data_IF_297981315769
#
_entry.id   IF_297981315769
#
_cell.length_a   1.000
_cell.length_b   1.000
_cell.length_c   1.000
_cell.angle_alpha   90.00
_cell.angle_beta   90.00
_cell.angle_gamma   90.00
#
_symmetry.space_group_name_H-M   'P 1'
#
loop_
_entity.id
_entity.type
_entity.pdbx_description
1 polymer ?
#
# COMPACT_ATOMS: atom_id res chain seq x y z
N UNK A 1 26.07 7.90 -7.01
CA UNK A 1 27.40 7.77 -5.94
C UNK A 1 27.16 8.77 -4.92
N UNK A 2 26.80 9.93 -5.29
CA UNK A 2 27.30 11.12 -3.99
C UNK A 2 26.45 11.07 -3.13
N UNK A 3 24.86 10.75 -3.49
CA UNK A 3 23.77 10.81 -2.39
C UNK A 3 23.99 10.01 -1.44
N UNK A 4 24.19 8.73 -1.41
CA UNK A 4 24.61 7.76 -0.50
C UNK A 4 25.95 8.12 0.47
N UNK A 5 27.42 8.48 0.08
CA UNK A 5 28.21 8.93 0.83
C UNK A 5 27.74 10.26 1.70
N UNK A 6 27.05 10.76 0.88
CA UNK A 6 26.78 12.23 1.64
C UNK A 6 25.81 11.86 3.24
N UNK A 7 24.91 11.01 2.86
CA UNK A 7 24.26 10.43 3.83
C UNK A 7 24.87 9.46 4.58
N UNK A 8 25.54 8.61 4.09
CA UNK A 8 26.07 8.28 5.31
C UNK A 8 26.92 8.60 6.01
N UNK A 9 27.78 9.50 5.87
CA UNK A 9 28.69 10.71 6.60
C UNK A 9 27.47 11.99 7.56
N UNK A 10 26.41 11.57 7.15
CA UNK A 10 25.45 12.54 7.85
C UNK A 10 25.15 11.49 9.57
N UNK A 11 24.81 10.33 8.36
CA UNK A 11 24.44 8.96 9.81
C UNK A 11 25.77 8.73 10.79
N UNK A 12 27.05 9.32 9.99
CA UNK A 12 28.45 8.82 10.88
C UNK A 12 28.24 7.61 10.70
N UNK A 13 28.34 6.71 9.81
CA UNK A 13 28.87 5.64 9.59
C UNK A 13 29.68 5.11 8.41
N UNK A 14 30.72 4.61 8.31
CA UNK A 14 31.78 4.22 7.64
C UNK A 14 31.09 3.40 6.95
N UNK A 15 31.67 3.18 5.59
CA UNK A 15 31.07 2.62 4.42
C UNK A 15 32.74 1.69 3.79
N UNK A 16 32.27 0.59 3.77
CA UNK A 16 33.88 0.16 3.86
C UNK A 16 33.68 -0.25 1.81
N UNK A 17 32.45 -1.10 1.86
CA UNK A 17 31.87 -0.84 0.62
C UNK A 17 29.93 -0.97 0.50
N UNK A 18 29.71 -0.96 -0.99
CA UNK A 18 28.29 -0.75 -1.27
C UNK A 18 28.16 -1.63 -2.20
N UNK A 19 26.93 -1.76 -2.46
CA UNK A 19 26.69 -2.28 -3.66
C UNK A 19 24.76 -1.88 -4.20
N UNK A 20 24.78 -1.60 -5.66
CA UNK A 20 23.05 -0.53 -5.65
C UNK A 20 22.37 -1.82 -5.62
N UNK A 21 21.00 -2.28 -4.85
CA UNK A 21 20.31 -3.00 -5.44
C UNK A 21 18.97 -2.45 -6.28
N UNK A 22 18.57 -1.17 -6.02
CA UNK A 22 18.13 -0.36 -7.11
C UNK A 22 18.24 0.72 -6.95
N UNK A 23 17.91 1.56 -8.54
CA UNK A 23 17.85 2.99 -8.44
C UNK A 23 16.66 3.31 -9.64
N UNK A 24 15.48 4.19 -8.72
CA UNK A 24 14.54 4.44 -9.53
C UNK A 24 13.75 5.25 -8.77
N UNK A 25 13.25 5.95 -9.63
CA UNK A 25 11.96 7.43 -9.69
C UNK A 25 11.99 8.13 -8.15
N UNK A 26 13.82 8.57 -8.41
CA UNK A 26 14.58 9.10 -7.17
C UNK A 26 14.84 8.66 -6.02
N UNK A 27 14.75 7.49 -5.86
CA UNK A 27 14.83 6.47 -5.03
C UNK A 27 15.67 5.68 -5.02
N UNK A 28 16.74 5.62 -4.20
CA UNK A 28 18.48 4.81 -4.62
C UNK A 28 18.54 3.79 -3.19
N UNK A 29 18.40 2.40 -3.58
CA UNK A 29 18.40 1.43 -2.32
C UNK A 29 19.62 1.48 -2.69
N UNK A 30 20.73 0.52 -1.55
CA UNK A 30 22.06 0.40 -1.47
C UNK A 30 22.47 -1.10 -0.41
N UNK A 31 22.89 -2.00 -0.27
CA UNK A 31 23.69 -2.37 0.62
C UNK A 31 24.67 -2.00 0.85
N UNK A 32 24.95 -1.70 1.83
CA UNK A 32 26.65 -1.29 2.58
C UNK A 32 26.99 -1.85 3.85
N UNK A 33 28.82 -2.18 3.47
CA UNK A 33 29.26 -2.82 4.73
C UNK A 33 30.24 -2.10 5.43
N UNK A 34 29.85 -2.25 6.75
CA UNK A 34 30.72 -1.62 8.16
C UNK A 34 31.32 -2.51 8.73
N UNK A 35 32.87 -2.51 8.73
CA UNK A 35 33.23 -3.53 9.71
C UNK A 35 32.61 -4.83 8.99
N UNK A 36 32.23 -5.62 9.98
CA UNK A 36 31.59 -6.60 10.00
C UNK A 36 29.96 -7.08 9.71
N UNK A 37 29.05 -6.15 9.60
CA UNK A 37 27.83 -5.57 10.17
C UNK A 37 27.48 -5.40 8.09
N UNK A 38 26.49 -5.47 7.71
CA UNK A 38 25.81 -4.90 7.03
C UNK A 38 24.05 -4.58 7.03
N UNK A 39 23.97 -3.37 6.53
CA UNK A 39 22.71 -2.60 6.31
C UNK A 39 22.30 -2.27 4.78
N UNK A 40 21.24 -2.25 5.21
CA UNK A 40 20.80 -1.43 3.76
C UNK A 40 20.25 0.28 4.04
N UNK A 41 20.66 0.97 3.08
CA UNK A 41 20.15 2.59 2.94
C UNK A 41 19.38 2.98 1.99
N UNK A 42 17.98 3.80 2.34
CA UNK A 42 17.31 3.98 1.02
C UNK A 42 17.50 5.55 1.38
N UNK A 43 17.85 6.16 0.11
CA UNK A 43 17.79 7.45 -0.32
C UNK A 43 16.70 8.07 -1.21
N UNK A 44 16.42 9.32 -0.35
CA UNK A 44 14.98 9.87 -0.95
C UNK A 44 15.81 11.00 -2.32
N UNK A 45 15.20 11.42 -2.84
CA UNK A 45 15.78 12.40 -3.77
C UNK A 45 14.90 13.59 -4.15
N UNK A 46 13.61 13.19 -3.84
CA UNK A 46 11.81 13.20 -4.60
C UNK A 46 11.45 13.91 -3.02
N UNK A 47 10.93 14.60 -2.53
CA UNK A 47 10.37 15.37 -1.18
C UNK A 47 8.81 14.25 -1.36
N UNK A 48 8.53 14.08 -2.06
CA UNK A 48 6.94 13.17 -2.03
C UNK A 48 7.67 11.66 -1.16
N UNK A 49 8.98 11.22 -1.67
CA UNK A 49 9.25 10.14 -0.72
C UNK A 49 9.51 10.15 0.24
N UNK A 50 9.88 11.44 0.95
CA UNK A 50 10.55 11.49 2.17
C UNK A 50 9.34 11.09 3.24
N UNK A 51 8.40 10.95 3.18
CA UNK A 51 7.26 11.04 3.72
C UNK A 51 7.32 9.30 4.32
N UNK A 52 8.02 8.44 3.83
CA UNK A 52 8.13 7.55 4.02
C UNK A 52 9.09 7.42 5.42
N UNK A 53 10.30 7.76 5.80
CA UNK A 53 11.05 8.27 6.94
C UNK A 53 9.59 8.14 7.65
N UNK A 54 8.62 9.43 7.99
CA UNK A 54 7.91 9.61 9.01
C UNK A 54 7.17 8.74 9.14
N UNK A 55 6.87 7.95 8.27
CA UNK A 55 5.61 6.44 8.38
C UNK A 55 6.84 5.77 8.93
N UNK A 56 7.75 5.47 9.06
CA UNK A 56 8.18 4.51 9.60
C UNK A 56 8.45 5.12 11.31
N UNK A 57 8.65 6.26 11.87
CA UNK A 57 8.39 6.58 12.83
C UNK A 57 6.95 6.34 13.55
N UNK A 58 5.64 7.05 12.75
CA UNK A 58 4.93 6.75 13.17
C UNK A 58 4.19 5.57 13.38
N UNK A 59 4.39 4.17 12.67
CA UNK A 59 4.64 2.47 12.89
C UNK A 59 5.05 2.37 14.27
N UNK A 60 6.43 2.41 14.46
CA UNK A 60 6.96 2.47 15.72
C UNK A 60 5.88 2.84 16.77
N UNK A 61 6.18 4.35 16.68
CA UNK A 61 4.77 4.97 17.86
C UNK A 61 3.61 4.05 17.89
N UNK A 62 3.47 3.95 17.23
CA UNK A 62 1.84 3.06 17.37
C UNK A 62 2.18 1.54 18.13
N UNK A 63 2.82 1.31 17.76
CA UNK A 63 3.72 -0.32 17.98
C UNK A 63 2.84 -1.21 17.25
N UNK A 64 3.07 -0.95 15.63
CA UNK A 64 2.81 -1.54 14.71
C UNK A 64 4.42 -2.37 14.32
N UNK A 65 4.86 -3.66 14.48
CA UNK A 65 6.10 -3.97 13.72
C UNK A 65 6.26 -3.89 12.59
N UNK A 66 7.85 -3.41 11.97
CA UNK A 66 8.39 -2.99 11.53
C UNK A 66 9.76 -3.53 11.26
N UNK A 67 10.42 -3.19 9.63
CA UNK A 67 11.88 -4.05 10.34
C UNK A 67 12.46 -2.64 10.74
N UNK A 68 13.12 -2.76 11.38
CA UNK A 68 14.21 -2.38 11.59
C UNK A 68 15.20 -1.10 11.63
N UNK A 69 14.93 0.04 12.30
CA UNK A 69 15.52 1.50 11.28
C UNK A 69 16.67 1.58 12.26
N UNK A 70 17.83 1.58 12.08
CA UNK A 70 19.31 2.20 12.61
C UNK A 70 19.25 3.50 12.83
N UNK A 71 19.66 3.67 11.87
CA UNK A 71 19.24 5.40 11.62
C UNK A 71 18.24 6.25 10.68
N UNK A 72 18.24 7.59 11.14
CA UNK A 72 17.84 8.17 9.76
C UNK A 72 17.97 9.32 9.13
N UNK A 73 18.21 10.66 8.20
CA UNK A 73 18.41 11.74 8.03
C UNK A 73 16.97 12.32 7.60
N UNK A 74 17.03 13.62 7.30
CA UNK A 74 16.04 13.81 6.30
C UNK A 74 15.74 13.69 5.12
N UNK A 75 16.62 12.63 4.79
CA UNK A 75 16.75 12.07 3.31
C UNK A 75 17.01 11.01 3.08
N UNK A 76 17.26 10.14 4.50
CA UNK A 76 17.64 8.44 4.03
C UNK A 76 17.11 7.44 5.43
N UNK A 77 16.73 6.49 5.12
CA UNK A 77 16.73 5.61 5.85
C UNK A 77 17.75 4.24 6.24
N UNK A 78 18.82 4.30 6.91
CA UNK A 78 19.64 3.45 7.05
C UNK A 78 18.43 2.06 7.71
N UNK A 79 18.52 1.06 7.25
CA UNK A 79 17.95 -0.33 8.10
C UNK A 79 19.01 -1.21 7.59
N UNK A 80 18.44 -2.49 8.63
CA UNK A 80 18.63 -3.55 9.47
C UNK A 80 18.57 -4.34 7.68
N UNK A 81 19.81 -5.43 7.47
CA UNK A 81 20.31 -6.08 6.11
C UNK A 81 19.50 -7.48 6.28
N UNK A 82 17.90 -7.52 5.59
CA UNK A 82 16.85 -8.25 5.61
C UNK A 82 17.85 -9.89 5.01
N UNK A 83 18.70 -10.16 4.33
CA UNK A 83 19.24 -10.96 4.18
C UNK A 83 20.86 -11.27 4.97
N UNK A 84 20.70 -10.44 5.65
CA UNK A 84 22.02 -10.67 6.97
C UNK A 84 20.85 -11.33 8.07
N UNK A 85 19.38 -11.20 8.12
CA UNK A 85 18.74 -11.17 9.43
C UNK A 85 19.15 -12.52 9.92
N UNK A 86 19.70 -13.12 11.42
CA UNK A 86 18.67 -14.24 11.70
C UNK A 86 17.54 -14.81 11.74
N UNK A 87 16.68 -13.87 11.74
CA UNK A 87 15.01 -13.82 12.22
C UNK A 87 14.10 -13.92 11.06
N UNK A 88 14.18 -12.84 9.82
CA UNK A 88 13.77 -12.93 8.70
C UNK A 88 14.37 -13.15 7.58
N UNK A 89 13.40 -13.02 6.29
CA UNK A 89 13.83 -13.34 4.93
C UNK A 89 12.82 -12.40 4.15
N UNK A 90 13.04 -11.86 2.96
CA UNK A 90 12.28 -11.40 1.83
C UNK A 90 11.07 -12.29 1.51
N UNK A 91 9.81 -11.88 1.64
CA UNK A 91 9.29 -12.43 0.86
C UNK A 91 8.90 -13.29 -0.54
N UNK A 92 8.98 -14.00 -0.96
CA UNK A 92 8.75 -14.53 -2.32
C UNK A 92 7.32 -15.22 -3.02
N UNK A 93 7.57 -15.54 -3.50
CA UNK A 93 5.83 -15.35 -4.67
C UNK A 93 4.94 -16.32 -3.84
N UNK A 94 5.60 -17.74 -3.69
CA UNK A 94 5.31 -18.93 -2.80
C UNK A 94 4.71 -18.73 -1.89
N UNK A 95 5.35 -17.63 -1.08
CA UNK A 95 4.46 -16.92 0.05
C UNK A 95 2.79 -16.53 -0.22
N UNK A 96 2.48 -16.14 -1.23
CA UNK A 96 1.40 -15.89 -1.40
C UNK A 96 0.45 -17.19 -1.42
N UNK A 97 0.53 -18.04 -1.76
CA UNK A 97 0.21 -19.72 -1.38
C UNK A 97 0.60 -20.17 -0.31
N UNK A 98 1.04 -19.42 0.96
CA UNK A 98 0.74 -19.96 1.87
C UNK A 98 -0.23 -19.98 3.33
N UNK A 99 -0.74 -20.66 3.59
CA UNK A 99 -2.07 -20.41 4.37
C UNK A 99 -1.81 -20.09 6.12
N UNK A 100 -0.48 -20.23 6.28
CA UNK A 100 -0.03 -20.20 7.36
C UNK A 100 0.96 -18.67 7.51
N UNK A 101 1.34 -18.44 6.40
CA UNK A 101 1.70 -16.61 6.15
C UNK A 101 0.46 -15.80 5.47
N UNK A 102 -0.35 -16.75 5.33
CA UNK A 102 -1.54 -15.51 4.95
C UNK A 102 -2.34 -15.20 6.97
N UNK A 103 -2.14 -15.75 7.72
CA UNK A 103 -2.60 -15.55 8.47
C UNK A 103 -1.95 -14.57 9.32
N UNK A 104 -0.45 -14.55 9.13
CA UNK A 104 0.51 -13.67 9.87
C UNK A 104 0.26 -12.06 8.97
N UNK A 105 0.00 -12.18 7.89
CA UNK A 105 -0.11 -11.14 7.00
C UNK A 105 -1.49 -10.42 8.02
N UNK A 106 -2.60 -11.49 7.96
CA UNK A 106 -3.80 -10.97 8.80
C UNK A 106 -3.61 -10.21 10.48
N UNK A 107 -2.57 -10.72 11.20
CA UNK A 107 -2.52 -10.53 11.91
C UNK A 107 -1.44 -8.96 12.39
N UNK A 108 -0.97 -8.79 11.16
CA UNK A 108 -0.38 -7.33 10.84
C UNK A 108 -1.19 -6.34 10.59
N UNK A 109 -1.87 -6.70 9.27
CA UNK A 109 -3.35 -5.79 9.06
C UNK A 109 -3.84 -5.31 10.12
N UNK A 110 -4.78 -6.41 10.98
CA UNK A 110 -5.55 -6.16 12.35
C UNK A 110 -4.56 -5.66 13.15
N UNK A 111 -3.71 -5.19 13.21
CA UNK A 111 -2.75 -4.73 14.53
C UNK A 111 -2.88 -3.07 13.55
N UNK A 112 -2.25 -3.23 12.19
CA UNK A 112 -2.10 -1.95 11.45
C UNK A 112 -3.48 -0.98 11.67
N UNK A 113 -4.84 -1.57 11.77
CA UNK A 113 -6.14 -0.79 11.46
C UNK A 113 -6.56 -0.68 12.84
N UNK A 114 -6.47 -1.82 13.55
CA UNK A 114 -6.68 -1.27 15.05
C UNK A 114 -6.06 -0.22 15.46
N UNK A 115 -4.63 0.17 15.57
CA UNK A 115 -4.06 1.48 15.88
C UNK A 115 -4.22 2.60 15.25
N UNK A 116 -4.42 2.33 13.80
CA UNK A 116 -4.93 3.45 13.57
C UNK A 116 -6.03 4.12 13.31
N UNK A 117 -7.15 3.73 13.65
CA UNK A 117 -8.14 4.74 14.22
C UNK A 117 -8.24 5.68 15.05
N UNK A 118 -7.57 4.88 15.80
CA UNK A 118 -6.93 5.97 17.16
C UNK A 118 -6.21 7.56 16.22
N UNK A 119 -5.14 7.30 15.84
CA UNK A 119 -4.79 8.18 15.34
C UNK A 119 -4.82 8.89 14.08
N UNK A 120 -6.22 8.24 13.46
CA UNK A 120 -6.41 8.98 12.01
C UNK A 120 -7.50 9.92 12.61
N UNK A 121 -8.57 9.56 13.34
CA UNK A 121 -9.06 10.69 13.87
C UNK A 121 -8.70 11.83 15.00
N UNK A 122 -7.60 11.76 14.97
CA UNK A 122 -6.36 12.85 15.94
C UNK A 122 -5.77 13.65 15.28
N UNK A 123 -5.19 12.94 14.25
CA UNK A 123 -3.87 13.30 13.32
C UNK A 123 -3.66 13.06 12.19
N UNK A 124 -4.88 12.46 11.36
CA UNK A 124 -4.75 11.50 9.77
C UNK A 124 -5.08 12.80 8.91
N UNK A 125 -5.54 14.39 9.24
CA UNK A 125 -6.21 15.09 8.38
C UNK A 125 -5.07 15.25 7.25
N UNK A 126 -3.49 15.05 7.12
CA UNK A 126 -2.67 15.87 6.10
C UNK A 126 -2.16 14.49 5.66
N UNK A 127 -2.75 12.85 5.80
CA UNK A 127 -2.34 11.86 5.49
C UNK A 127 -2.71 11.44 3.78
N UNK A 128 -1.54 10.80 3.05
CA UNK A 128 -2.15 10.60 2.48
C UNK A 128 -3.63 9.82 1.71
N UNK A 129 -4.19 9.82 1.12
CA UNK A 129 -5.69 9.08 1.05
C UNK A 129 -6.33 8.88 -0.42
N UNK A 130 -6.13 7.81 -0.89
CA UNK A 130 -6.71 7.47 -2.47
C UNK A 130 -8.10 7.65 -2.81
N UNK A 131 -8.94 7.65 -1.25
CA UNK A 131 -10.50 8.18 -2.13
C UNK A 131 -10.67 9.46 -2.11
N UNK A 132 -9.61 10.31 -2.06
CA UNK A 132 -9.58 11.96 -2.63
C UNK A 132 -9.32 11.83 -3.92
N UNK A 133 -8.82 10.69 -4.80
CA UNK A 133 -8.82 10.77 -5.82
C UNK A 133 -10.50 10.21 -6.78
N UNK A 134 -11.43 9.94 -5.95
CA UNK A 134 -12.67 9.68 -6.42
C UNK A 134 -13.59 10.92 -6.40
N UNK A 135 -13.24 11.58 -7.87
CA UNK A 135 -13.86 12.83 -8.18
C UNK A 135 -14.66 12.95 -9.39
N UNK A 136 -15.90 13.54 -9.48
CA UNK A 136 -16.11 13.77 -11.04
C UNK A 136 -15.02 14.17 -12.26
N UNK A 137 -14.54 14.78 -11.97
CA UNK A 137 -13.28 15.63 -12.58
C UNK A 137 -12.39 14.20 -12.98
N UNK A 138 -12.04 13.77 -11.98
CA UNK A 138 -11.26 12.06 -12.67
C UNK A 138 -11.85 11.53 -13.33
N UNK A 139 -12.74 11.23 -12.89
CA UNK A 139 -14.01 10.21 -13.89
C UNK A 139 -14.02 10.99 -15.01
N UNK A 140 -14.11 12.11 -15.08
CA UNK A 140 -14.37 12.57 -16.96
C UNK A 140 -12.82 12.64 -17.53
N UNK A 141 -11.89 12.58 -16.66
CA UNK A 141 -10.50 12.39 -17.27
C UNK A 141 -10.27 11.42 -17.65
N UNK A 142 -10.42 9.86 -16.79
CA UNK A 142 -10.47 8.79 -17.30
C UNK A 142 -11.22 8.01 -18.20
N UNK A 143 -12.61 8.63 -18.50
CA UNK A 143 -13.21 8.52 -20.04
C UNK A 143 -12.84 9.19 -20.81
N UNK A 144 -12.08 10.50 -20.90
CA UNK A 144 -11.41 11.11 -21.99
C UNK A 144 -10.29 10.15 -22.30
N UNK A 145 -9.49 10.14 -21.63
CA UNK A 145 -7.87 9.03 -21.96
C UNK A 145 -8.15 8.18 -22.54
N UNK A 146 -9.28 6.88 -22.15
CA UNK A 146 -9.36 5.67 -22.47
C UNK A 146 -10.29 5.26 -23.42
N UNK A 147 -11.26 6.32 -23.96
CA UNK A 147 -12.15 6.53 -24.85
C UNK A 147 -13.61 5.70 -24.73
N UNK A 148 -13.53 5.58 -23.53
CA UNK A 148 -14.63 5.12 -22.46
C UNK A 148 -15.90 5.49 -22.16
N UNK A 149 -16.34 7.00 -23.10
CA UNK A 149 -17.02 7.97 -22.63
C UNK A 149 -18.77 7.38 -22.89
N UNK A 150 -18.80 6.38 -23.85
CA UNK A 150 -20.29 5.91 -23.78
C UNK A 150 -20.36 4.37 -23.03
N UNK A 151 -19.10 3.83 -22.17
CA UNK A 151 -19.79 2.76 -21.76
C UNK A 151 -21.11 3.56 -20.59
N UNK A 152 -21.69 2.08 -20.64
CA UNK A 152 -23.12 3.20 -19.41
C UNK A 152 -23.27 2.67 -18.00
N UNK A 153 -21.35 2.08 -17.22
CA UNK A 153 -21.49 2.15 -15.95
C UNK A 153 -21.47 3.63 -15.90
N UNK A 154 -20.48 4.85 -16.74
CA UNK A 154 -20.38 5.52 -16.33
C UNK A 154 -21.78 6.58 -16.00
N UNK A 155 -22.50 6.55 -16.61
CA UNK A 155 -24.14 6.85 -16.14
C UNK A 155 -24.19 6.42 -15.54
N UNK A 156 -24.27 5.46 -14.63
CA UNK A 156 -24.85 5.01 -13.52
C UNK A 156 -24.26 5.48 -12.46
N UNK A 157 -23.19 5.38 -12.79
CA UNK A 157 -21.82 5.59 -11.34
C UNK A 157 -22.58 7.49 -11.26
N UNK A 158 -22.49 8.43 -12.09
CA UNK A 158 -22.37 9.74 -11.98
C UNK A 158 -23.79 10.12 -11.57
N UNK A 159 -24.92 9.09 -11.92
CA UNK A 159 -26.65 9.50 -10.98
C UNK A 159 -26.34 9.20 -9.47
N UNK A 160 -25.63 8.33 -9.17
CA UNK A 160 -25.20 7.48 -7.91
C UNK A 160 -24.04 8.58 -6.91
N UNK A 161 -23.34 9.15 -7.96
CA UNK A 161 -21.79 9.66 -7.46
C UNK A 161 -22.29 10.52 -5.39
N UNK A 162 -23.21 11.34 -5.66
CA UNK A 162 -23.63 12.36 -4.47
C UNK A 162 -23.55 11.11 -3.18
N UNK A 163 -24.70 10.10 -3.49
CA UNK A 163 -24.89 9.37 -2.25
C UNK A 163 -23.56 8.33 -1.77
N UNK A 164 -22.84 8.06 -3.06
CA UNK A 164 -22.02 7.34 -2.89
C UNK A 164 -20.75 7.60 -2.48
N UNK A 165 -20.94 9.17 -2.71
CA UNK A 165 -19.74 9.87 -1.95
C UNK A 165 -19.79 10.70 -0.68
N UNK A 166 -21.30 10.65 -0.36
CA UNK A 166 -21.82 10.89 1.20
C UNK A 166 -21.28 9.66 1.89
N UNK A 167 -21.65 8.31 1.63
CA UNK A 167 -21.20 7.30 2.36
C UNK A 167 -19.22 7.28 2.25
N UNK A 168 -19.11 7.59 1.67
CA UNK A 168 -17.24 7.92 1.54
C UNK A 168 -16.79 8.63 2.12
N UNK A 169 -17.72 9.77 2.56
CA UNK A 169 -16.96 10.86 3.69
C UNK A 169 -17.60 9.99 5.09
N UNK A 170 -18.37 9.76 5.63
CA UNK A 170 -18.85 8.95 6.83
C UNK A 170 -17.77 7.83 6.89
N UNK A 171 -17.53 7.02 6.13
CA UNK A 171 -16.65 5.22 6.31
C UNK A 171 -15.29 5.92 7.13
N UNK A 172 -15.83 5.11 7.95
CA UNK A 172 -14.51 4.97 9.11
C UNK A 172 -12.82 4.88 8.52
N UNK A 173 -12.48 5.86 8.97
CA UNK A 173 -10.84 5.93 8.52
C UNK A 173 -10.29 5.15 9.71
N UNK A 174 -8.96 4.51 9.12
CA UNK A 174 -7.74 3.94 9.94
C UNK A 174 -6.53 4.35 9.08
N UNK A 175 -5.26 3.54 9.77
CA UNK A 175 -4.54 4.01 8.25
C UNK A 175 -4.13 2.76 7.64
N UNK A 176 -3.93 3.03 6.30
CA UNK A 176 -3.59 2.01 5.24
C UNK A 176 -2.72 1.99 4.58
N UNK A 177 -1.97 0.76 4.04
CA UNK A 177 -0.52 0.49 3.53
C UNK A 177 -1.10 0.64 2.25
N UNK A 178 -1.59 0.05 1.56
CA UNK A 178 -1.79 0.40 0.00
C UNK A 178 -1.14 0.12 -0.92
N UNK A 179 0.20 -0.83 -0.61
CA UNK A 179 0.71 -1.36 -1.51
C UNK A 179 1.06 -2.88 -1.18
N UNK A 180 0.68 -3.47 -0.74
CA UNK A 180 0.35 -5.11 -1.02
C UNK A 180 1.22 -5.63 -1.72
N UNK A 181 2.55 -6.28 -1.91
CA UNK A 181 3.39 -7.39 -2.79
C UNK A 181 4.16 -8.13 -2.28
N UNK A 182 4.19 -9.27 -2.59
CA UNK A 182 5.70 -10.29 -1.59
C UNK A 182 6.67 -9.39 -1.53
N UNK A 183 7.00 -8.67 -2.87
CA UNK A 183 8.65 -7.72 -2.55
C UNK A 183 8.41 -7.15 -1.56
N UNK A 184 7.69 -6.47 -0.56
CA UNK A 184 7.05 -5.53 -0.07
C UNK A 184 7.11 -5.96 1.30
N UNK A 185 7.47 -7.07 1.42
CA UNK A 185 6.75 -7.78 2.82
C UNK A 185 8.04 -8.78 3.40
N UNK A 186 8.61 -9.28 4.92
CA UNK A 186 9.03 -9.97 5.05
C UNK A 186 8.45 -10.74 5.86
N UNK A 187 9.10 -12.17 6.14
CA UNK A 187 8.19 -13.04 6.55
C UNK A 187 9.69 -14.01 7.85
N UNK A 188 9.18 -14.33 8.99
CA UNK A 188 10.00 -14.67 9.88
C UNK A 188 10.53 -16.58 9.42
N UNK A 189 11.79 -17.00 9.33
CA UNK A 189 12.03 -17.86 9.25
C UNK A 189 11.60 -19.42 9.25
N UNK A 190 10.64 -19.09 10.58
CA UNK A 190 9.89 -20.26 11.38
C UNK A 190 8.38 -19.53 11.02
N UNK A 191 8.29 -18.86 10.43
CA UNK A 191 6.87 -18.47 9.91
C UNK A 191 6.16 -17.80 11.37
N UNK A 192 6.41 -17.36 12.23
CA UNK A 192 5.82 -17.17 13.10
C UNK A 192 5.47 -15.10 13.14
N UNK A 193 5.61 -14.84 11.99
CA UNK A 193 5.38 -13.40 11.71
C UNK A 193 5.53 -13.26 10.23
N UNK A 194 4.40 -12.55 9.88
CA UNK A 194 5.26 -11.71 8.66
C UNK A 194 4.60 -10.37 8.91
N UNK A 195 5.74 -9.43 8.09
CA UNK A 195 5.94 -7.48 8.50
C UNK A 195 5.90 -6.50 6.85
N UNK A 196 5.40 -6.08 6.36
CA UNK A 196 5.88 -5.07 5.48
C UNK A 196 6.66 -3.93 5.77
N UNK A 197 7.50 -3.39 4.81
CA UNK A 197 8.43 -2.91 5.54
C UNK A 197 8.62 -1.33 4.25
N UNK A 198 7.91 -1.65 3.38
CA UNK A 198 7.80 -0.28 2.14
C UNK A 198 6.56 0.57 2.02
N UNK A 199 7.13 2.14 2.85
CA UNK A 199 5.66 2.64 3.30
C UNK A 199 5.48 4.02 2.78
N UNK A 200 6.04 3.74 1.54
CA UNK A 200 5.55 5.69 0.65
C UNK A 200 4.27 5.29 0.53
N UNK A 201 3.75 4.73 0.27
CA UNK A 201 1.99 4.62 -0.25
C UNK A 201 0.96 4.38 1.56
N UNK A 202 2.16 4.45 2.68
CA UNK A 202 1.40 4.34 3.55
C UNK A 202 0.42 6.10 4.08
N UNK A 203 -0.96 5.37 3.87
CA UNK A 203 -1.71 6.65 4.60
C UNK A 203 -3.39 6.48 4.97
N UNK A 204 -4.20 6.91 4.60
CA UNK A 204 -5.68 6.71 6.03
C UNK A 204 -6.35 6.28 4.75
N UNK A 205 -7.62 5.56 5.28
CA UNK A 205 -8.64 4.81 4.26
C UNK A 205 -9.48 4.48 5.36
N UNK A 206 -10.04 3.52 4.53
CA UNK A 206 -11.02 2.62 5.33
C UNK A 206 -10.61 1.04 5.13
N UNK A 207 -10.40 -0.09 6.02
CA UNK A 207 -9.71 -1.24 6.43
C UNK A 207 -9.38 -1.99 5.31
N UNK A 208 -11.09 -2.19 4.35
CA UNK A 208 -11.27 -2.78 3.45
C UNK A 208 -10.70 -2.60 2.15
N UNK A 209 -9.55 -1.98 2.20
CA UNK A 209 -9.17 -1.63 0.73
C UNK A 209 -7.64 -2.60 0.71
N UNK A 210 -7.39 -2.31 1.82
CA UNK A 210 -6.21 -3.04 2.09
C UNK A 210 -6.14 -4.61 2.35
N UNK A 211 -7.28 -5.35 2.90
CA UNK A 211 -8.01 -6.49 2.62
C UNK A 211 -7.94 -6.80 1.41
N UNK A 212 -9.15 -5.85 0.34
CA UNK A 212 -8.94 -6.08 -0.99
C UNK A 212 -7.60 -6.83 -1.69
N UNK A 213 -7.09 -5.61 -1.36
CA UNK A 213 -5.07 -5.81 -2.16
C UNK A 213 -4.65 -6.82 -1.59
N UNK A 214 -4.80 -7.22 -0.42
CA UNK A 214 -4.31 -8.86 -0.04
C UNK A 214 -4.46 -9.90 -0.35
N UNK A 215 -5.77 -9.80 -0.52
CA UNK A 215 -7.07 -10.99 -1.36
C UNK A 215 -6.72 -11.03 -2.71
N UNK A 216 -6.01 -10.07 -3.34
CA UNK A 216 -6.09 -10.26 -4.66
C UNK A 216 -4.72 -10.91 -4.88
N UNK A 217 -3.74 -10.88 -3.97
CA UNK A 217 -2.21 -11.16 -4.47
C UNK A 217 -2.73 -12.65 -3.47
N UNK A 218 -3.19 -13.20 -2.81
CA UNK A 218 -2.91 -14.57 -1.90
C UNK A 218 -3.82 -15.82 -2.90
N UNK A 219 -3.40 -16.86 -2.68
CA UNK A 219 -4.06 -18.08 -3.07
C UNK A 219 -5.40 -18.22 -2.65
N UNK A 220 -6.63 -18.78 -3.19
CA UNK A 220 -8.01 -18.96 -2.29
C UNK A 220 -7.50 -19.64 -1.19
N UNK A 221 -6.66 -20.19 -0.48
CA UNK A 221 -6.13 -20.98 0.45
C UNK A 221 -5.57 -20.37 1.60
N UNK A 222 -4.77 -19.86 1.25
CA UNK A 222 -4.31 -18.52 2.27
C UNK A 222 -4.97 -17.28 1.90
N UNK A 223 -5.94 -16.95 0.94
CA UNK A 223 -6.89 -15.73 1.10
C UNK A 223 -7.66 -15.91 1.96
N UNK A 224 -8.14 -17.55 2.56
CA UNK A 224 -9.31 -17.78 3.26
C UNK A 224 -8.67 -18.42 4.63
N UNK A 225 -7.57 -18.65 4.99
CA UNK A 225 -6.16 -18.58 6.24
C UNK A 225 -6.46 -16.82 6.65
N UNK A 226 -6.20 -16.17 5.57
CA UNK A 226 -6.20 -14.28 5.71
C UNK A 226 -6.93 -14.05 6.46
N UNK A 227 -8.69 -14.39 5.61
CA UNK A 227 -9.71 -14.25 6.38
C UNK A 227 -10.27 -14.32 8.04
N UNK A 228 -9.84 -15.89 7.91
CA UNK A 228 -10.21 -16.69 9.29
C UNK A 228 -9.37 -15.53 10.24
N UNK A 229 -8.62 -15.30 10.09
CA UNK A 229 -7.73 -14.40 11.25
C UNK A 229 -7.86 -13.18 11.22
N UNK A 230 -8.14 -12.28 10.06
CA UNK A 230 -8.25 -10.57 10.36
C UNK A 230 -9.78 -10.91 10.97
N UNK A 231 -10.48 -11.40 10.25
CA UNK A 231 -12.24 -11.23 10.92
C UNK A 231 -13.36 -11.06 10.34
N UNK A 232 -14.37 -10.08 10.61
CA UNK A 232 -15.18 -9.57 10.69
C UNK A 232 -15.01 -8.24 9.80
N UNK A 233 -15.18 -7.48 8.76
CA UNK A 233 -15.06 -6.25 8.10
C UNK A 233 -16.59 -5.84 7.72
N UNK A 234 -16.52 -4.36 7.96
CA UNK A 234 -18.25 -3.96 7.18
C UNK A 234 -18.44 -4.11 5.77
N UNK A 235 -19.58 -4.93 5.80
CA UNK A 235 -20.16 -4.86 4.29
C UNK A 235 -20.36 -3.48 3.33
N UNK A 236 -20.43 -2.38 4.00
CA UNK A 236 -20.34 -1.04 3.55
C UNK A 236 -19.56 -0.86 2.98
N UNK A 237 -18.14 -0.96 3.75
CA UNK A 237 -16.74 -0.35 3.10
C UNK A 237 -16.35 -1.15 2.29
N UNK A 238 -16.87 -2.65 2.13
CA UNK A 238 -16.58 -3.78 0.83
C UNK A 238 -17.52 -2.88 -0.67
N UNK A 239 -18.39 -2.74 -0.44
CA UNK A 239 -19.67 -2.14 -1.45
C UNK A 239 -19.17 -1.22 -1.86
N UNK A 240 -18.14 0.12 -0.86
CA UNK A 240 -17.49 1.37 -1.78
C UNK A 240 -16.30 0.90 -2.06
N UNK A 241 -15.63 -0.32 -1.91
CA UNK A 241 -14.72 -0.34 -2.66
C UNK A 241 -14.94 -0.75 -3.70
N UNK A 242 -15.64 -1.71 -3.61
CA UNK A 242 -15.80 -2.27 -4.97
C UNK A 242 -16.17 -1.14 -6.65
N UNK A 243 -16.79 0.15 -5.88
CA UNK A 243 -16.92 1.00 -6.94
C UNK A 243 -15.73 1.85 -6.94
N UNK A 244 -14.99 2.38 -5.40
CA UNK A 244 -14.35 3.36 -5.90
C UNK A 244 -13.14 3.38 -6.18
N UNK A 245 -13.27 1.79 -5.89
CA UNK A 245 -11.73 1.07 -6.00
C UNK A 245 -10.94 0.93 -7.95
N UNK A 246 -12.07 0.88 -8.71
CA UNK A 246 -11.78 1.38 -9.72
C UNK A 246 -11.72 2.53 -10.49
N UNK A 247 -12.51 3.06 -9.50
CA UNK A 247 -12.10 4.54 -10.59
C UNK A 247 -10.62 4.99 -10.27
N UNK A 248 -10.25 4.90 -8.62
CA UNK A 248 -8.99 5.61 -8.21
C UNK A 248 -7.83 4.57 -9.19
N UNK A 249 -7.75 3.28 -9.42
CA UNK A 249 -7.09 2.28 -9.82
C UNK A 249 -6.88 2.96 -11.56
N UNK A 250 -7.94 3.23 -12.30
CA UNK A 250 -8.23 4.12 -13.59
C UNK A 250 -7.56 4.86 -13.55
N UNK A 251 -7.57 5.67 -12.87
CA UNK A 251 -7.17 7.26 -12.44
C UNK A 251 -5.51 7.11 -12.74
N UNK A 252 -4.75 6.35 -11.10
CA UNK A 252 -3.83 6.41 -11.34
C UNK A 252 -2.82 5.56 -12.41
N UNK A 253 -4.02 4.79 -13.21
CA UNK A 253 -3.26 4.09 -14.19
C UNK A 253 -2.98 5.11 -15.42
N UNK A 254 -4.13 6.31 -15.64
CA UNK A 254 -4.70 7.44 -16.68
C UNK A 254 -3.13 7.97 -16.34
N UNK A 255 -2.57 8.58 -14.96
CA UNK A 255 -1.09 8.92 -14.75
C UNK A 255 -0.12 8.28 -15.48
N UNK A 256 -0.19 7.22 -15.79
CA UNK A 256 1.09 6.58 -16.26
C UNK A 256 1.41 6.92 -17.57
N UNK A 257 2.79 7.41 -18.34
CA UNK A 257 3.15 7.25 -19.56
C UNK A 257 2.14 6.52 -20.85
N UNK A 258 2.32 5.42 -20.41
CA UNK A 258 1.49 4.39 -20.97
C UNK A 258 0.68 3.62 -20.10
N UNK A 259 -0.81 2.82 -20.71
CA UNK A 259 -1.61 2.93 -20.05
C UNK A 259 -1.12 1.19 -19.53
N UNK A 260 -1.27 0.73 -18.21
CA UNK A 260 -0.42 -0.29 -17.95
C UNK A 260 -1.47 -1.46 -18.56
N UNK A 261 -0.75 -2.60 -18.83
CA UNK A 261 -2.10 -3.77 -19.29
C UNK A 261 -2.61 -4.15 -18.10
N UNK A 262 -1.82 -3.87 -17.17
CA UNK A 262 -2.98 -5.02 -15.83
C UNK A 262 -4.29 -4.01 -15.06
N UNK A 263 -4.51 -2.72 -15.92
CA UNK A 263 -5.51 -2.13 -15.56
C UNK A 263 -6.38 -2.06 -16.95
N UNK A 264 -6.44 -2.99 -17.96
CA UNK A 264 -6.86 -3.27 -18.99
C UNK A 264 -8.23 -3.76 -18.14
N UNK A 265 -8.10 -5.31 -17.87
CA UNK A 265 -8.99 -5.65 -17.26
C UNK A 265 -10.34 -4.90 -16.70
N UNK A 266 -9.70 -3.89 -16.21
CA UNK A 266 -10.73 -3.02 -15.19
C UNK A 266 -12.06 -1.98 -16.62
N UNK A 267 -11.14 -2.08 -17.95
CA UNK A 267 -11.73 -0.91 -18.81
C UNK A 267 -13.20 -2.18 -19.55
N UNK A 268 -12.90 -3.39 -19.34
CA UNK A 268 -13.80 -4.14 -20.11
C UNK A 268 -14.72 -4.45 -19.09
N UNK A 269 -14.76 -4.24 -17.67
CA UNK A 269 -15.37 -4.52 -16.61
C UNK A 269 -16.85 -3.52 -16.86
N UNK A 270 -15.94 -1.95 -17.16
CA UNK A 270 -17.22 -0.84 -17.57
C UNK A 270 -18.54 -1.10 -18.20
N UNK A 271 -18.37 -1.93 -19.07
CA UNK A 271 -19.80 -2.50 -19.37
C UNK A 271 -20.46 -4.25 -18.89
N UNK A 272 -19.72 -4.33 -18.08
CA UNK A 272 -20.09 -5.55 -17.50
C UNK A 272 -20.35 -5.46 -15.54
N UNK A 273 -19.48 -6.46 -14.99
CA UNK A 273 -19.46 -6.40 -13.60
C UNK A 273 -19.64 -5.02 -12.95
N UNK A 274 -18.84 -4.04 -13.35
CA UNK A 274 -18.87 -2.28 -12.78
C UNK A 274 -20.53 -2.11 -12.57
N UNK A 275 -20.96 -2.49 -13.78
CA UNK A 275 -22.70 -1.91 -13.49
C UNK A 275 -23.22 -2.68 -12.19
N UNK A 276 -22.83 -4.10 -12.58
CA UNK A 276 -23.78 -4.75 -11.00
C UNK A 276 -22.73 -4.36 -9.93
N UNK A 277 -21.38 -3.89 -9.31
CA UNK A 277 -20.89 -3.72 -8.13
C UNK A 277 -21.73 -1.94 -7.72
N UNK A 278 -21.95 -1.19 -8.69
CA UNK A 278 -22.47 -0.17 -8.59
C UNK A 278 -24.38 -0.50 -8.20
N UNK A 279 -24.73 -1.19 -9.07
CA UNK A 279 -25.94 -1.64 -8.66
C UNK A 279 -25.83 -2.31 -7.16
N UNK A 280 -25.12 -3.06 -6.64
CA UNK A 280 -24.88 -3.52 -5.11
C UNK A 280 -24.82 -2.39 -4.25
N UNK A 281 -24.21 -1.68 -4.81
CA UNK A 281 -23.64 -0.47 -3.49
C UNK A 281 -25.01 0.38 -3.30
N UNK A 282 -25.70 0.86 -4.95
CA UNK A 282 -26.76 1.44 -4.47
C UNK A 282 -28.44 0.62 -3.48
N UNK A 283 -27.97 -0.62 -3.06
CA UNK A 283 -28.98 -1.53 -2.19
C UNK A 283 -28.31 -1.19 -0.87
N UNK A 284 -27.36 -0.19 -0.35
CA UNK A 284 -26.81 0.23 0.70
C UNK A 284 -26.73 1.25 0.70
N UNK A 285 -27.22 1.88 -0.11
CA UNK A 285 -27.23 3.54 -0.13
C UNK A 285 -28.94 3.77 0.62
#
# INVERSE_FOLDING_TARGET
MNIIHEELNKLGIACDSFSILQDKDGVTVARIVSGEKSYVVKCFQKDEHKREIGNYQLLVSLGVPTIRVIASTDSALLLEDIDCSPTYRLGIEEDMSDPEVGRRIAVWYKLLHSRGYGYVCQSGESMYDEADFFTLENIACIKEKTGSQDAPAWVLLEQNYAAINELLCKARRTITYNDFYYTNMVVAKDKSSALMFVYNLLGKGYAYTDVRNVLSSLSEEAGKAFLDEYGEFDPIEKALDDVVSVVVTLHLACQRDEFPWWAQALLDELNTTFIEKIENMRRVL
#
